data_IF_110252035377
#
_entry.id   IF_110252035377
#
_cell.length_a   1.000
_cell.length_b   1.000
_cell.length_c   1.000
_cell.angle_alpha   90.00
_cell.angle_beta   90.00
_cell.angle_gamma   90.00
#
_symmetry.space_group_name_H-M   'P 1'
#
loop_
_entity.id
_entity.type
_entity.pdbx_description
1 polymer ?
#
# COMPACT_ATOMS: atom_id res chain seq x y z
N UNK A 1 -15.49 30.04 1.53
CA UNK A 1 -15.43 31.27 2.66
C UNK A 1 -14.78 32.77 1.97
N UNK A 2 -14.52 32.89 0.61
CA UNK A 2 -13.93 33.97 0.39
C UNK A 2 -15.78 34.52 -0.30
N UNK A 3 -16.34 33.60 -1.19
CA UNK A 3 -17.76 34.24 -1.43
C UNK A 3 -18.97 34.49 -0.34
N UNK A 4 -18.59 33.87 1.08
CA UNK A 4 -19.29 34.40 1.63
C UNK A 4 -18.84 35.82 2.90
N UNK A 5 -17.88 35.55 3.18
CA UNK A 5 -17.40 36.67 4.10
C UNK A 5 -16.33 38.20 3.37
N UNK A 6 -16.07 37.58 1.89
CA UNK A 6 -15.15 39.12 1.38
C UNK A 6 -16.32 39.67 -0.05
N UNK A 7 -16.52 39.01 -0.65
CA UNK A 7 -17.04 39.38 -1.57
C UNK A 7 -18.05 40.33 -1.45
N UNK A 8 -19.03 40.20 -0.31
CA UNK A 8 -20.11 40.84 0.30
C UNK A 8 -19.36 42.26 0.89
N UNK A 9 -18.28 42.81 0.74
CA UNK A 9 -17.58 43.89 1.39
C UNK A 9 -16.81 44.48 0.54
N UNK A 10 -17.39 45.46 0.06
CA UNK A 10 -16.85 46.58 -0.91
C UNK A 10 -15.54 47.31 -0.34
N UNK A 11 -15.26 47.11 0.97
CA UNK A 11 -13.68 48.11 1.23
C UNK A 11 -12.79 46.26 1.19
N UNK A 12 -13.25 45.04 1.16
CA UNK A 12 -12.38 44.52 1.46
C UNK A 12 -11.85 43.55 0.33
N UNK A 13 -13.12 43.89 -0.77
CA UNK A 13 -12.82 43.57 -2.19
C UNK A 13 -12.45 44.16 -2.89
N UNK A 14 -12.01 46.13 -2.67
CA UNK A 14 -10.63 46.33 -3.64
C UNK A 14 -9.90 46.17 -2.97
N UNK A 15 -9.32 45.43 -1.79
CA UNK A 15 -7.97 45.30 -1.09
C UNK A 15 -7.17 43.25 -1.32
N UNK A 16 -8.13 42.88 -2.12
CA UNK A 16 -8.20 41.68 -2.24
C UNK A 16 -7.93 41.63 -3.71
N UNK A 17 -7.27 40.49 -4.29
CA UNK A 17 -7.71 40.47 -5.92
C UNK A 17 -7.94 38.79 -5.60
N UNK A 18 -8.51 37.86 -6.46
CA UNK A 18 -9.17 36.77 -6.70
C UNK A 18 -7.96 36.54 -7.36
N UNK A 19 -7.17 34.93 -6.95
CA UNK A 19 -6.23 34.41 -7.67
C UNK A 19 -6.90 32.42 -7.78
N UNK A 20 -7.56 32.45 -8.66
CA UNK A 20 -8.18 31.36 -9.25
C UNK A 20 -7.14 30.47 -9.43
N UNK A 21 -6.74 29.33 -8.19
CA UNK A 21 -5.96 28.12 -8.46
C UNK A 21 -6.65 27.13 -9.27
N UNK A 22 -6.60 26.58 -10.20
CA UNK A 22 -7.13 25.19 -11.11
C UNK A 22 -6.50 23.89 -10.06
N UNK A 23 -6.94 22.68 -10.39
CA UNK A 23 -6.82 21.14 -10.16
C UNK A 23 -5.44 21.02 -11.32
N UNK A 24 -4.47 20.76 -10.55
CA UNK A 24 -3.73 20.21 -12.00
C UNK A 24 -4.25 19.13 -12.22
N UNK A 25 -3.40 19.00 -13.64
CA UNK A 25 -3.76 17.35 -14.24
C UNK A 25 -2.66 16.27 -13.71
N UNK A 26 -2.71 15.06 -14.26
CA UNK A 26 -2.17 13.63 -13.33
C UNK A 26 -0.47 13.71 -13.53
N UNK A 27 -0.20 14.88 -14.75
CA UNK A 27 1.55 14.83 -14.99
C UNK A 27 2.23 16.15 -13.78
N UNK A 28 1.38 16.77 -13.98
CA UNK A 28 1.70 17.96 -13.52
C UNK A 28 1.84 17.87 -11.88
N UNK A 29 0.64 16.98 -11.44
CA UNK A 29 0.44 16.60 -10.31
C UNK A 29 1.85 15.62 -9.21
N UNK A 30 2.36 14.56 -10.43
CA UNK A 30 3.37 13.41 -10.07
C UNK A 30 4.38 14.34 -9.58
N UNK A 31 4.67 15.56 -10.75
CA UNK A 31 5.82 16.34 -10.87
C UNK A 31 5.84 17.66 -9.39
N UNK A 32 4.35 17.77 -8.44
CA UNK A 32 4.46 18.32 -7.84
C UNK A 32 5.14 17.44 -6.29
N UNK A 33 4.24 16.23 -6.69
CA UNK A 33 4.63 15.07 -5.78
C UNK A 33 5.92 14.87 -5.17
N UNK A 34 6.65 14.50 -6.58
CA UNK A 34 8.50 14.41 -6.33
C UNK A 34 9.19 15.25 -5.68
N UNK A 35 8.38 16.77 -6.01
CA UNK A 35 9.20 18.12 -5.24
C UNK A 35 8.68 17.74 -3.63
N UNK A 36 7.62 16.99 -3.15
CA UNK A 36 7.59 16.91 -1.56
C UNK A 36 8.09 15.45 -1.26
N UNK A 37 8.23 14.43 -1.63
CA UNK A 37 8.32 13.12 -2.00
C UNK A 37 9.47 13.29 -0.81
N UNK A 38 10.69 13.77 -0.80
CA UNK A 38 11.76 13.72 -0.12
C UNK A 38 12.01 14.64 1.21
N UNK A 39 10.20 15.34 1.41
CA UNK A 39 10.54 15.57 2.58
C UNK A 39 9.57 15.01 3.79
N UNK A 40 8.57 13.89 2.72
CA UNK A 40 7.73 12.95 3.72
C UNK A 40 8.96 11.38 4.13
N UNK A 41 9.79 11.45 2.99
CA UNK A 41 10.69 10.31 3.49
C UNK A 41 11.68 10.68 4.43
N UNK A 42 12.16 11.99 4.78
CA UNK A 42 12.64 12.53 5.96
C UNK A 42 11.80 12.55 6.88
N UNK A 43 10.81 12.99 6.96
CA UNK A 43 9.84 12.76 8.07
C UNK A 43 9.80 11.71 9.06
N UNK A 44 9.22 10.49 7.70
CA UNK A 44 8.68 9.33 8.16
C UNK A 44 10.02 8.65 8.63
N UNK A 45 10.87 8.51 7.56
CA UNK A 45 12.29 7.61 8.11
C UNK A 45 11.90 6.81 6.69
N UNK A 46 11.65 6.63 5.81
CA UNK A 46 10.84 5.74 4.83
C UNK A 46 11.60 6.15 3.67
N UNK A 47 11.22 5.37 2.39
CA UNK A 47 11.92 5.23 1.20
C UNK A 47 10.20 5.17 0.86
N UNK A 48 10.08 6.22 -0.62
CA UNK A 48 9.21 6.28 -1.16
C UNK A 48 9.38 6.34 -2.55
N UNK A 49 8.92 4.81 -3.20
CA UNK A 49 9.28 4.66 -5.21
C UNK A 49 8.88 5.36 -5.75
N UNK A 50 9.56 5.88 -7.05
CA UNK A 50 8.61 6.37 -7.93
C UNK A 50 7.17 5.97 -8.50
N UNK A 51 7.11 4.82 -8.77
CA UNK A 51 6.17 4.16 -9.15
C UNK A 51 5.18 4.53 -8.01
N UNK A 52 5.28 4.68 -6.74
CA UNK A 52 4.27 4.87 -5.70
C UNK A 52 3.98 6.42 -5.68
N UNK A 53 4.78 6.82 -6.28
CA UNK A 53 3.90 8.52 -6.43
C UNK A 53 3.28 8.94 -7.53
N UNK A 54 3.42 8.35 -8.81
CA UNK A 54 2.64 7.67 -9.57
C UNK A 54 1.65 7.00 -9.74
N UNK A 55 1.03 5.89 -9.02
CA UNK A 55 -0.08 5.42 -8.10
C UNK A 55 -0.94 5.99 -7.25
N UNK A 56 -0.02 7.20 -6.44
CA UNK A 56 -0.89 8.23 -5.38
C UNK A 56 -1.88 9.29 -6.69
N UNK A 57 -1.10 9.40 -7.23
CA UNK A 57 -1.36 10.37 -8.00
C UNK A 57 -2.91 9.49 -8.96
N UNK A 58 -2.53 8.72 -9.53
CA UNK A 58 -3.41 7.99 -10.54
C UNK A 58 -4.67 7.16 -9.63
N UNK A 59 -4.74 6.44 -8.97
CA UNK A 59 -5.57 5.92 -8.01
C UNK A 59 -6.32 6.96 -7.50
N UNK A 60 -5.41 7.67 -6.47
CA UNK A 60 -6.47 9.15 -5.80
C UNK A 60 -7.17 9.68 -6.37
N UNK A 61 -6.94 10.50 -7.83
CA UNK A 61 -7.90 10.78 -8.76
C UNK A 61 -8.56 9.61 -9.23
N UNK A 62 -9.00 8.41 -9.37
CA UNK A 62 -9.99 7.67 -9.86
C UNK A 62 -10.54 7.46 -8.55
N UNK A 63 -10.29 7.21 -7.90
CA UNK A 63 -11.11 5.95 -6.63
C UNK A 63 -11.72 6.77 -5.13
N UNK A 64 -10.91 8.40 -5.32
CA UNK A 64 -11.06 9.35 -3.82
C UNK A 64 -11.61 10.21 -4.98
N UNK A 65 -13.24 10.56 -4.48
CA UNK A 65 -14.12 11.76 -5.04
C UNK A 65 -13.73 12.60 -3.83
N UNK A 66 -14.22 13.77 -3.70
CA UNK A 66 -14.33 14.86 -3.24
C UNK A 66 -13.26 15.60 -2.51
N UNK A 67 -11.84 15.65 -2.98
CA UNK A 67 -10.74 16.18 -2.92
C UNK A 67 -10.17 16.32 -4.40
N UNK A 68 -9.63 17.52 -4.70
CA UNK A 68 -9.05 17.57 -5.79
C UNK A 68 -7.43 16.97 -5.99
N UNK A 69 -6.57 17.20 -6.76
CA UNK A 69 -5.19 16.81 -6.70
C UNK A 69 -4.58 18.24 -6.36
N UNK A 70 -3.16 18.59 -5.70
CA UNK A 70 -2.20 17.46 -5.50
C UNK A 70 -2.77 17.02 -4.11
N UNK A 71 -3.56 17.41 -3.13
CA UNK A 71 -3.68 17.08 -1.50
C UNK A 71 -4.47 15.71 -1.60
N UNK A 72 -5.27 15.48 -2.01
CA UNK A 72 -5.83 13.84 -1.91
C UNK A 72 -4.48 12.91 -2.37
N UNK A 73 -3.53 13.00 -3.19
CA UNK A 73 -2.48 11.68 -3.75
C UNK A 73 -1.41 12.33 -2.19
N UNK A 74 -1.23 13.42 -1.73
CA UNK A 74 -0.35 13.73 -0.38
C UNK A 74 -1.08 13.21 0.74
N UNK A 75 -1.96 13.43 0.73
CA UNK A 75 -2.87 12.44 2.39
C UNK A 75 -2.32 11.15 1.64
N UNK A 76 -2.52 10.45 0.48
CA UNK A 76 -2.63 8.65 0.47
C UNK A 76 -0.90 8.60 0.58
N UNK A 77 0.42 9.39 0.02
CA UNK A 77 1.50 8.92 0.10
C UNK A 77 1.94 9.48 1.65
N UNK A 78 1.74 10.55 1.98
CA UNK A 78 1.84 10.69 3.84
C UNK A 78 1.35 9.35 4.88
N UNK A 79 -0.03 9.06 4.53
CA UNK A 79 -0.68 7.70 5.14
C UNK A 79 -0.11 6.82 4.94
N UNK A 80 0.38 6.56 3.71
CA UNK A 80 0.96 5.38 3.48
C UNK A 80 3.28 4.98 3.70
N UNK A 81 3.76 6.38 4.05
CA UNK A 81 4.37 6.62 4.37
C UNK A 81 4.34 6.20 6.22
N UNK A 82 3.45 6.72 6.62
CA UNK A 82 3.05 6.35 8.17
C UNK A 82 2.88 4.93 8.25
N UNK A 83 2.35 4.39 7.62
CA UNK A 83 1.80 2.74 7.76
C UNK A 83 2.85 2.31 7.51
N UNK A 84 3.88 2.22 6.64
CA UNK A 84 5.08 1.46 6.49
C UNK A 84 5.96 1.65 7.30
N UNK A 85 6.53 2.60 8.12
CA UNK A 85 6.89 3.43 9.44
C UNK A 85 6.73 2.94 10.70
N UNK A 86 4.75 2.41 10.79
CA UNK A 86 4.90 2.12 11.75
C UNK A 86 4.61 0.49 11.60
N UNK A 87 4.26 -0.18 10.26
CA UNK A 87 4.61 -1.76 10.12
C UNK A 87 5.93 -2.55 10.48
N UNK A 88 6.98 -1.21 9.93
CA UNK A 88 8.41 -1.74 10.40
C UNK A 88 8.81 -2.47 11.66
N UNK A 89 7.38 -1.75 12.98
CA UNK A 89 7.77 -1.88 14.61
C UNK A 89 6.84 -2.12 14.96
N UNK A 90 5.32 -2.57 14.34
CA UNK A 90 4.48 -3.01 15.12
C UNK A 90 4.31 -4.36 14.51
N UNK A 91 3.30 -5.13 15.58
CA UNK A 91 2.91 -6.86 15.26
C UNK A 91 2.14 -6.59 13.83
N UNK A 92 2.14 -7.89 12.94
CA UNK A 92 1.61 -7.93 11.50
C UNK A 92 0.14 -8.44 12.03
N UNK A 93 -0.65 -7.63 11.48
CA UNK A 93 -2.09 -7.84 11.52
C UNK A 93 -2.57 -9.63 11.31
N UNK A 94 -1.90 -10.34 10.67
CA UNK A 94 -2.20 -11.56 10.95
C UNK A 94 -2.00 -12.21 11.80
N UNK A 95 -0.70 -11.83 12.71
CA UNK A 95 -0.04 -12.26 13.95
C UNK A 95 -1.26 -11.67 14.98
N UNK A 96 -1.38 -11.05 14.65
CA UNK A 96 -2.47 -10.16 15.74
C UNK A 96 -3.89 -10.91 15.89
N UNK A 97 -4.68 -11.17 14.95
CA UNK A 97 -5.50 -11.87 14.72
C UNK A 97 -5.72 -13.41 15.10
N UNK A 98 -4.42 -14.17 14.61
CA UNK A 98 -4.16 -15.50 15.42
C UNK A 98 -4.30 -14.91 16.82
N UNK A 99 -3.19 -14.47 17.69
CA UNK A 99 -3.27 -14.19 19.08
C UNK A 99 -4.82 -13.84 19.61
N UNK A 100 -5.68 -12.99 18.55
CA UNK A 100 -6.98 -13.05 19.39
C UNK A 100 -7.68 -14.03 19.28
N UNK A 101 -7.60 -14.55 18.28
CA UNK A 101 -8.51 -16.13 18.26
C UNK A 101 -8.22 -16.96 19.09
N UNK A 102 -6.48 -17.01 19.18
CA UNK A 102 -6.39 -17.88 20.61
C UNK A 102 -7.32 -17.86 21.86
N UNK A 103 -7.25 -16.23 22.28
CA UNK A 103 -7.56 -15.76 23.54
C UNK A 103 -8.69 -16.31 23.64
N UNK A 104 -9.75 -16.37 22.16
CA UNK A 104 -11.09 -16.60 22.38
C UNK A 104 -11.31 -17.82 22.14
N UNK A 105 -10.57 -18.85 22.12
CA UNK A 105 -10.56 -20.16 22.20
C UNK A 105 -10.18 -20.80 23.49
N UNK A 106 -9.24 -20.55 24.29
CA UNK A 106 -9.38 -20.02 26.08
C UNK A 106 -10.27 -20.00 26.61
N UNK A 107 -10.50 -18.68 26.21
CA UNK A 107 -12.14 -18.16 27.10
C UNK A 107 -13.02 -19.18 26.98
N UNK A 108 -13.19 -20.00 25.68
CA UNK A 108 -14.50 -20.89 25.42
C UNK A 108 -13.78 -22.26 26.44
N UNK A 109 -12.74 -22.55 26.16
CA UNK A 109 -12.31 -23.99 26.85
C UNK A 109 -12.75 -23.76 28.48
N UNK A 110 -12.19 -22.76 28.74
CA UNK A 110 -12.29 -22.14 30.12
C UNK A 110 -13.39 -22.60 30.71
N UNK A 111 -14.56 -21.48 30.11
CA UNK A 111 -16.02 -21.92 30.23
C UNK A 111 -16.44 -23.23 30.50
N UNK A 112 -16.22 -24.16 29.07
CA UNK A 112 -16.89 -25.21 28.99
C UNK A 112 -16.38 -26.12 30.09
N UNK A 113 -15.08 -26.08 30.60
CA UNK A 113 -14.17 -26.89 31.88
C UNK A 113 -15.34 -26.51 33.03
N UNK A 114 -15.44 -25.19 33.11
CA UNK A 114 -16.43 -25.06 34.13
C UNK A 114 -17.72 -25.87 34.26
N UNK A 115 -18.42 -25.62 32.92
CA UNK A 115 -20.20 -26.31 33.06
C UNK A 115 -19.93 -28.26 32.99
N UNK A 116 -19.00 -28.13 32.74
CA UNK A 116 -18.06 -29.85 32.48
C UNK A 116 -18.20 -30.32 34.18
N UNK A 117 -17.30 -29.64 34.98
CA UNK A 117 -17.28 -29.80 36.54
C UNK A 117 -19.01 -29.61 36.99
N UNK A 118 -19.86 -28.94 36.41
CA UNK A 118 -21.02 -29.08 37.32
C UNK A 118 -22.06 -30.26 36.34
N UNK A 119 -21.43 -31.15 36.07
CA UNK A 119 -22.07 -32.21 35.16
C UNK A 119 -22.85 -32.00 33.74
N UNK A 120 -22.56 -31.04 32.96
CA UNK A 120 -22.91 -31.08 31.87
C UNK A 120 -21.58 -31.71 31.23
N UNK A 121 -22.10 -32.93 29.87
CA UNK A 121 -20.99 -33.56 28.75
C UNK A 121 -20.97 -32.34 27.86
N UNK A 122 -19.46 -31.78 27.85
CA UNK A 122 -18.85 -31.40 26.08
C UNK A 122 -17.68 -31.84 26.49
N UNK A 123 -17.34 -32.95 26.24
CA UNK A 123 -16.43 -33.60 26.05
C UNK A 123 -15.80 -33.34 24.27
N UNK A 124 -16.63 -33.78 23.79
CA UNK A 124 -16.44 -33.81 22.15
C UNK A 124 -16.01 -32.49 21.70
N UNK A 125 -16.90 -31.22 22.14
CA UNK A 125 -16.40 -30.05 22.12
C UNK A 125 -15.12 -29.48 22.83
N UNK A 126 -15.00 -29.64 24.06
CA UNK A 126 -13.38 -29.61 24.80
C UNK A 126 -12.00 -30.11 24.02
N UNK A 127 -12.58 -31.38 23.28
CA UNK A 127 -11.41 -32.14 22.23
C UNK A 127 -11.31 -31.01 21.34
N UNK A 128 -12.59 -30.98 20.32
CA UNK A 128 -11.99 -30.13 18.79
C UNK A 128 -11.90 -28.54 19.21
N UNK A 129 -12.13 -28.10 20.24
CA UNK A 129 -11.35 -26.94 20.28
C UNK A 129 -9.61 -27.05 21.03
N UNK A 130 -9.57 -27.80 21.74
CA UNK A 130 -8.13 -28.09 22.12
C UNK A 130 -7.30 -28.20 21.19
N UNK A 131 -7.80 -29.26 20.06
CA UNK A 131 -7.25 -29.12 18.64
C UNK A 131 -6.86 -28.13 17.62
N UNK A 132 -8.30 -27.59 17.37
CA UNK A 132 -8.08 -26.13 17.22
C UNK A 132 -7.01 -25.26 18.07
N UNK A 133 -6.87 -25.31 19.37
CA UNK A 133 -6.40 -24.05 19.71
C UNK A 133 -4.83 -24.98 19.47
N UNK A 134 -4.27 -26.01 19.20
CA UNK A 134 -2.75 -26.31 18.78
C UNK A 134 -2.23 -26.03 17.90
N UNK A 135 -3.24 -26.10 16.59
CA UNK A 135 -3.13 -25.72 15.36
C UNK A 135 -2.81 -24.77 15.79
N UNK A 136 -3.79 -23.53 16.38
CA UNK A 136 -3.38 -22.22 15.79
C UNK A 136 -2.35 -21.71 16.60
N UNK A 137 -1.68 -22.58 17.86
CA UNK A 137 -0.12 -21.74 18.65
C UNK A 137 0.99 -22.25 17.25
N UNK A 138 0.62 -23.25 16.73
CA UNK A 138 1.83 -23.86 15.36
C UNK A 138 1.79 -22.82 14.47
N UNK A 139 0.72 -22.29 13.81
CA UNK A 139 0.80 -21.18 12.93
C UNK A 139 1.11 -19.71 13.58
N UNK A 140 0.50 -19.79 14.98
CA UNK A 140 1.10 -18.58 15.68
C UNK A 140 2.98 -18.59 15.83
N UNK A 141 3.41 -19.52 15.86
CA UNK A 141 4.92 -19.62 16.00
C UNK A 141 5.35 -19.88 14.72
N UNK A 142 5.18 -19.99 13.92
CA UNK A 142 5.55 -20.09 12.63
C UNK A 142 5.81 -19.00 12.19
N UNK A 143 4.48 -18.83 12.17
CA UNK A 143 4.30 -16.46 11.52
C UNK A 143 5.34 -15.90 12.76
N UNK A 144 5.28 -16.12 13.68
CA UNK A 144 6.59 -15.30 14.83
C UNK A 144 7.67 -15.60 14.18
N UNK A 145 8.19 -16.65 13.91
CA UNK A 145 9.58 -17.11 13.35
C UNK A 145 9.97 -16.30 12.14
N UNK A 146 9.33 -16.29 11.42
CA UNK A 146 9.03 -15.41 9.87
C UNK A 146 8.63 -13.92 10.16
N UNK A 147 7.89 -13.42 11.02
CA UNK A 147 7.75 -12.26 11.65
C UNK A 147 9.16 -11.67 11.82
N UNK A 148 10.16 -12.43 12.88
CA UNK A 148 11.71 -12.29 13.24
C UNK A 148 12.69 -12.40 12.49
N UNK A 149 12.39 -12.79 11.50
CA UNK A 149 13.42 -13.23 10.40
C UNK A 149 13.49 -11.62 9.05
N UNK A 150 12.19 -11.52 9.08
CA UNK A 150 11.73 -10.71 7.83
C UNK A 150 11.78 -9.55 8.44
N UNK A 151 11.62 -8.95 9.87
CA UNK A 151 12.36 -7.92 10.75
C UNK A 151 13.77 -7.35 10.79
N UNK A 152 14.42 -8.64 10.86
CA UNK A 152 16.28 -8.30 11.19
C UNK A 152 16.88 -8.41 9.68
N UNK A 153 15.99 -9.13 8.55
CA UNK A 153 16.80 -8.85 7.09
C UNK A 153 16.46 -7.44 6.80
N UNK A 154 14.68 -6.77 7.25
CA UNK A 154 14.92 -5.43 6.74
C UNK A 154 15.60 -4.70 7.47
N UNK A 155 15.82 -4.72 8.16
CA UNK A 155 16.54 -3.73 9.14
C UNK A 155 18.28 -4.05 8.96
N UNK A 156 19.14 -5.10 8.50
CA UNK A 156 20.18 -5.07 7.56
C UNK A 156 19.91 -3.94 6.36
N UNK A 157 19.03 -4.39 5.79
CA UNK A 157 18.39 -3.95 4.12
C UNK A 157 18.95 -1.88 4.53
N UNK A 158 17.85 -1.71 5.30
CA UNK A 158 17.80 -0.45 5.88
C UNK A 158 19.26 0.58 6.60
N UNK A 159 19.27 -0.27 6.63
CA UNK A 159 21.24 0.26 7.73
C UNK A 159 21.63 0.32 6.31
N UNK A 160 22.00 -0.83 5.37
CA UNK A 160 22.87 -0.95 4.56
C UNK A 160 22.93 0.42 3.48
N UNK A 161 21.62 0.62 3.41
CA UNK A 161 20.70 1.96 2.64
C UNK A 161 21.05 2.64 3.05
N UNK A 162 21.17 3.36 4.28
CA UNK A 162 21.26 4.74 5.00
C UNK A 162 22.97 4.72 4.77
N UNK A 163 23.43 3.84 4.88
CA UNK A 163 25.20 4.09 4.49
C UNK A 163 25.56 4.00 3.55
N UNK A 164 24.99 3.48 2.26
CA UNK A 164 25.04 3.68 0.78
C UNK A 164 24.54 5.28 0.43
N UNK A 165 23.47 5.47 0.98
CA UNK A 165 22.57 7.07 0.68
C UNK A 165 23.86 8.04 1.01
N UNK A 166 24.36 8.02 2.29
CA UNK A 166 25.49 8.75 3.18
C UNK A 166 26.55 8.88 2.28
N UNK A 167 27.03 7.68 1.85
CA UNK A 167 28.17 7.80 1.34
C UNK A 167 28.27 8.04 0.01
N UNK A 168 27.28 7.93 -0.81
CA UNK A 168 26.70 8.27 -2.17
C UNK A 168 26.59 9.97 -2.27
N UNK A 169 26.61 10.26 -1.40
CA UNK A 169 25.50 12.06 -1.04
C UNK A 169 26.93 12.95 -0.97
N UNK A 170 28.08 12.29 -0.07
CA UNK A 170 29.48 12.56 -0.18
C UNK A 170 30.35 12.41 -1.05
N UNK A 171 30.00 11.48 -1.87
CA UNK A 171 30.80 11.54 -3.30
C UNK A 171 30.11 12.63 -4.08
N UNK A 172 29.86 12.97 -4.59
CA UNK A 172 28.63 14.04 -4.96
C UNK A 172 29.86 15.15 -4.92
N UNK A 173 29.90 15.30 -3.62
CA UNK A 173 30.66 16.92 -3.06
C UNK A 173 31.66 16.87 -3.06
N UNK A 174 32.42 15.57 -3.65
CA UNK A 174 33.97 15.47 -2.73
C UNK A 174 34.87 15.18 -4.32
N UNK A 175 35.97 15.51 -4.70
CA UNK A 175 36.97 15.32 -5.61
C UNK A 175 36.44 13.33 -6.00
N UNK A 176 36.67 13.08 -7.29
CA UNK A 176 37.26 11.63 -7.38
C UNK A 176 38.07 10.63 -6.71
N UNK A 177 37.27 9.81 -5.76
CA UNK A 177 38.22 8.98 -4.89
C UNK A 177 37.67 7.60 -4.87
N UNK A 178 39.08 6.82 -5.82
CA UNK A 178 38.74 4.92 -6.22
C UNK A 178 38.81 4.63 -4.60
N UNK A 179 39.00 4.81 -3.49
CA UNK A 179 38.67 4.14 -2.36
C UNK A 179 37.21 4.38 -1.73
N UNK A 180 36.60 5.41 -2.41
CA UNK A 180 35.06 5.84 -1.69
C UNK A 180 34.35 5.22 -2.87
N UNK A 181 34.53 5.13 -4.11
CA UNK A 181 33.88 4.38 -5.22
C UNK A 181 33.89 2.97 -5.36
N UNK A 182 35.05 2.15 -4.43
CA UNK A 182 35.36 1.08 -4.01
C UNK A 182 34.12 0.40 -3.04
N UNK A 183 33.93 1.47 -2.22
CA UNK A 183 33.39 0.93 -1.04
C UNK A 183 31.71 1.25 -1.24
N UNK A 184 30.90 2.33 -2.16
CA UNK A 184 30.01 2.28 -3.12
C UNK A 184 29.82 1.18 -3.60
N UNK A 185 30.24 0.95 -4.48
CA UNK A 185 30.08 -0.86 -5.35
C UNK A 185 29.74 -1.83 -3.97
N UNK A 186 30.98 -2.04 -3.11
CA UNK A 186 30.80 -2.73 -2.09
C UNK A 186 29.17 -3.25 -1.73
N UNK A 187 29.05 -1.82 -1.04
CA UNK A 187 27.50 -1.55 -0.55
C UNK A 187 26.63 -1.91 -0.88
N UNK A 188 26.81 -1.06 -2.49
CA UNK A 188 25.50 -1.67 -3.21
C UNK A 188 25.03 -3.00 -4.09
N UNK A 189 26.17 -3.44 -3.66
CA UNK A 189 26.58 -5.62 -4.04
C UNK A 189 25.62 -5.96 -3.01
N UNK A 190 26.19 -5.94 -1.72
CA UNK A 190 25.75 -6.17 -0.25
C UNK A 190 24.33 -5.94 -0.11
N UNK A 191 23.54 -4.80 -0.42
CA UNK A 191 22.25 -4.48 -0.54
C UNK A 191 21.52 -5.17 -1.91
N UNK A 192 22.04 -5.66 -2.54
CA UNK A 192 21.43 -6.39 -3.65
C UNK A 192 21.25 -7.42 -3.10
N UNK A 193 22.63 -8.50 -2.78
CA UNK A 193 22.19 -9.83 -1.64
C UNK A 193 21.54 -9.65 -0.78
N UNK A 194 21.45 -8.90 0.18
CA UNK A 194 20.75 -8.57 1.00
C UNK A 194 18.66 -8.72 0.47
N UNK A 195 19.10 -7.42 -0.45
CA UNK A 195 17.10 -7.79 -1.22
C UNK A 195 16.99 -8.86 -1.64
N UNK A 196 17.49 -9.99 -2.45
CA UNK A 196 17.46 -11.48 -2.85
C UNK A 196 17.59 -12.23 -1.48
N UNK A 197 18.14 -11.63 -0.55
CA UNK A 197 17.65 -12.76 0.24
C UNK A 197 16.38 -12.60 1.36
N UNK A 198 16.14 -11.58 1.15
CA UNK A 198 14.60 -11.07 1.49
C UNK A 198 13.45 -11.54 0.96
N UNK A 199 13.65 -11.38 -0.12
CA UNK A 199 12.37 -12.17 -1.27
C UNK A 199 12.71 -13.65 -1.10
N UNK A 200 13.86 -14.22 -0.72
CA UNK A 200 13.67 -15.44 -0.34
C UNK A 200 12.94 -15.98 0.77
N UNK A 201 13.00 -15.00 2.04
CA UNK A 201 11.94 -15.13 3.17
C UNK A 201 10.43 -15.01 2.50
N UNK A 202 10.31 -14.25 2.04
CA UNK A 202 9.40 -13.63 1.69
C UNK A 202 8.17 -14.99 1.42
N UNK A 203 7.57 -15.00 1.52
CA UNK A 203 5.79 -15.29 0.69
C UNK A 203 5.07 -14.57 0.05
N UNK A 204 3.88 -14.70 -0.64
CA UNK A 204 3.20 -14.08 -1.58
C UNK A 204 2.41 -12.50 -0.69
N UNK A 205 2.83 -12.00 0.36
CA UNK A 205 2.31 -11.93 1.59
C UNK A 205 3.30 -10.88 2.50
N UNK A 206 4.15 -10.25 2.21
CA UNK A 206 5.63 -9.30 3.28
C UNK A 206 4.64 -9.27 4.44
N UNK A 207 5.48 -8.96 6.25
CA UNK A 207 4.90 -8.97 6.99
C UNK A 207 5.34 -7.49 7.56
N UNK A 208 6.85 -7.78 6.52
CA UNK A 208 7.18 -6.24 7.44
C UNK A 208 7.69 -5.59 5.94
N UNK A 209 7.09 -4.27 6.18
CA UNK A 209 7.22 -3.27 4.79
C UNK A 209 8.55 -2.64 5.00
N UNK A 210 9.34 -2.75 3.45
CA UNK A 210 10.75 -1.58 3.58
C UNK A 210 10.82 -0.49 3.55
N UNK A 211 9.39 -0.19 2.59
CA UNK A 211 9.42 1.06 1.22
C UNK A 211 8.13 1.02 1.07
N UNK A 212 7.77 2.31 0.84
CA UNK A 212 6.45 2.42 0.29
C UNK A 212 6.52 2.70 -1.55
N UNK A 213 5.67 1.84 -1.47
CA UNK A 213 5.57 1.00 -3.12
C UNK A 213 3.85 1.41 -3.42
N UNK A 214 3.45 0.81 -4.79
CA UNK A 214 2.44 0.53 -5.41
C UNK A 214 1.35 0.13 -4.77
N UNK A 215 1.83 -1.37 -3.87
CA UNK A 215 0.79 -2.35 -3.22
C UNK A 215 0.38 -1.45 -1.91
N UNK A 216 1.40 -0.16 -1.17
CA UNK A 216 1.09 -0.35 0.25
C UNK A 216 -0.04 1.36 -0.12
N UNK A 217 0.41 1.98 -1.60
CA UNK A 217 -0.26 2.92 -1.68
C UNK A 217 -1.48 2.55 -2.39
N UNK A 218 -2.08 1.32 -2.76
CA UNK A 218 -3.48 0.73 -3.25
C UNK A 218 -4.27 0.42 -1.74
N UNK A 219 -3.15 0.20 -0.83
CA UNK A 219 -3.70 -0.54 0.17
C UNK A 219 -4.32 0.41 1.13
N UNK A 220 -3.58 1.66 1.60
CA UNK A 220 -4.28 3.07 1.82
C UNK A 220 -5.67 3.11 1.25
N UNK A 221 -5.60 3.51 -0.44
CA UNK A 221 -6.76 3.94 -0.71
C UNK A 221 -7.89 2.91 -0.61
N UNK A 222 -7.78 1.65 -0.45
CA UNK A 222 -8.55 0.12 -0.25
C UNK A 222 -9.03 0.51 0.94
N UNK A 223 -8.18 0.70 2.28
CA UNK A 223 -9.31 1.09 3.65
C UNK A 223 -10.02 2.36 3.36
N UNK A 224 -9.97 3.33 2.85
CA UNK A 224 -10.71 4.80 2.83
C UNK A 224 -11.75 4.11 1.66
N UNK A 225 -11.96 3.50 0.64
CA UNK A 225 -12.69 3.25 0.11
C UNK A 225 -13.68 1.86 -0.24
N UNK A 226 -13.15 0.82 0.55
CA UNK A 226 -13.50 -0.33 0.25
C UNK A 226 -13.42 -1.39 -1.14
N UNK A 227 -12.37 -0.49 -1.79
CA UNK A 227 -12.36 -1.24 -3.32
C UNK A 227 -10.99 -1.96 -3.12
N UNK A 228 -10.84 -3.48 -3.14
CA UNK A 228 -9.93 -4.40 -2.87
C UNK A 228 -9.07 -3.91 -3.50
N UNK A 229 -7.51 -4.01 -2.86
CA UNK A 229 -6.18 -3.95 -3.66
C UNK A 229 -5.84 -4.41 -4.87
N UNK A 230 -6.34 -5.66 -5.63
CA UNK A 230 -6.32 -6.67 -6.61
C UNK A 230 -6.92 -5.84 -7.62
N UNK A 231 -8.06 -5.24 -7.20
CA UNK A 231 -9.10 -4.33 -9.02
C UNK A 231 -8.18 -3.23 -9.05
N UNK A 232 -7.35 -2.63 -8.17
CA UNK A 232 -6.63 -1.15 -8.92
C UNK A 232 -5.44 -1.71 -9.15
N UNK A 233 -4.91 -2.64 -8.60
CA UNK A 233 -3.32 -3.07 -8.98
C UNK A 233 -3.74 -4.25 -10.57
N UNK A 234 -4.61 -4.41 -10.66
CA UNK A 234 -4.48 -5.22 -12.14
C UNK A 234 -4.43 -4.56 -13.06
N UNK A 235 -3.48 -4.96 -14.13
CA UNK A 235 -3.22 -4.24 -15.21
C UNK A 235 -4.20 -3.97 -15.97
N UNK A 236 -5.16 -2.88 -16.05
CA UNK A 236 -6.10 -2.08 -16.66
C UNK A 236 -6.09 -2.58 -18.82
N UNK A 237 -4.81 -2.65 -18.88
CA UNK A 237 -4.26 -3.21 -20.32
C UNK A 237 -5.02 -4.56 -20.28
N UNK A 238 -4.47 -5.78 -19.17
CA UNK A 238 -5.21 -6.87 -19.38
C UNK A 238 -6.56 -7.30 -19.08
N UNK A 239 -6.93 -6.56 -18.09
CA UNK A 239 -8.38 -6.25 -17.53
C UNK A 239 -9.68 -5.75 -18.72
N UNK A 240 -9.12 -4.98 -20.03
CA UNK A 240 -9.72 -4.32 -20.81
C UNK A 240 -9.66 -5.51 -22.26
N UNK A 241 -8.16 -5.89 -22.17
CA UNK A 241 -8.01 -7.40 -23.15
C UNK A 241 -8.82 -8.08 -23.22
N UNK A 242 -9.31 -8.86 -22.07
CA UNK A 242 -10.35 -10.04 -21.12
C UNK A 242 -11.22 -9.21 -21.12
N UNK A 243 -12.31 -8.16 -21.24
CA UNK A 243 -13.86 -7.89 -20.94
C UNK A 243 -14.48 -8.37 -21.34
N UNK A 244 -14.88 -8.93 -22.84
CA UNK A 244 -15.48 -9.86 -23.41
C UNK A 244 -15.49 -11.20 -22.97
N UNK A 245 -14.11 -11.71 -22.67
CA UNK A 245 -14.28 -13.18 -22.06
C UNK A 245 -14.99 -12.80 -20.63
N UNK A 246 -14.49 -12.00 -19.69
CA UNK A 246 -15.08 -12.15 -18.11
C UNK A 246 -16.75 -11.84 -18.54
N UNK A 247 -16.69 -10.86 -19.33
CA UNK A 247 -18.34 -10.48 -19.31
C UNK A 247 -19.02 -11.79 -19.98
N UNK A 248 -18.85 -12.75 -20.86
CA UNK A 248 -19.50 -13.83 -21.23
C UNK A 248 -19.42 -15.01 -20.70
N UNK A 249 -18.55 -14.87 -19.27
CA UNK A 249 -18.52 -16.23 -18.23
C UNK A 249 -20.40 -15.66 -17.47
N UNK A 250 -20.63 -14.31 -17.43
CA UNK A 250 -21.49 -13.94 -16.56
C UNK A 250 -22.72 -14.03 -17.38
N UNK A 251 -22.60 -13.81 -18.93
CA UNK A 251 -24.08 -13.28 -19.55
C UNK A 251 -23.41 -14.46 -20.86
N UNK A 252 -24.71 -15.33 -20.88
CA UNK A 252 -24.27 -16.58 -21.63
C UNK A 252 -25.48 -16.07 -23.00
N UNK A 253 -25.33 -16.33 -24.23
CA UNK A 253 -25.83 -16.25 -25.74
C UNK A 253 -26.14 -15.06 -26.16
N UNK A 254 -25.32 -13.80 -25.62
CA UNK A 254 -25.33 -12.95 -25.90
C UNK A 254 -23.38 -12.47 -26.57
N UNK A 255 -22.76 -13.58 -27.07
CA UNK A 255 -21.20 -13.35 -27.71
C UNK A 255 -21.63 -11.88 -28.23
N UNK A 256 -21.88 -11.48 -29.68
CA UNK A 256 -21.77 -10.48 -30.32
C UNK A 256 -21.87 -9.14 -29.64
N UNK A 257 -22.91 -9.16 -28.84
CA UNK A 257 -23.35 -8.12 -28.02
C UNK A 257 -22.39 -7.55 -27.35
N UNK A 258 -21.82 -8.46 -26.55
CA UNK A 258 -20.57 -8.33 -25.56
C UNK A 258 -19.43 -8.14 -26.32
N UNK A 259 -19.03 -8.56 -27.25
CA UNK A 259 -17.82 -8.14 -28.44
C UNK A 259 -18.04 -6.44 -28.73
N UNK A 260 -19.37 -6.11 -29.09
CA UNK A 260 -19.00 -4.66 -29.40
C UNK A 260 -19.08 -3.91 -27.99
N UNK A 261 -19.89 -4.32 -27.29
CA UNK A 261 -19.50 -3.55 -25.87
C UNK A 261 -18.14 -3.62 -25.84
N UNK A 262 -17.42 -4.49 -25.75
CA UNK A 262 -15.42 -4.54 -25.43
C UNK A 262 -15.28 -3.37 -25.99
N UNK A 263 -15.26 -3.78 -27.63
CA UNK A 263 -14.80 -2.85 -28.32
C UNK A 263 -15.15 -1.47 -27.99
N UNK A 264 -15.70 -1.08 -27.72
CA UNK A 264 -16.16 0.06 -27.74
C UNK A 264 -15.84 0.50 -26.22
N UNK A 265 -15.52 -0.06 -25.33
CA UNK A 265 -14.78 0.23 -23.83
C UNK A 265 -13.26 0.56 -24.88
N UNK A 266 -13.07 -0.52 -25.04
CA UNK A 266 -11.29 -0.61 -25.25
C UNK A 266 -10.81 0.37 -26.50
N UNK A 267 -11.91 0.96 -27.55
CA UNK A 267 -11.38 2.28 -28.42
C UNK A 267 -11.61 3.55 -27.87
N UNK A 268 -12.80 3.60 -26.47
CA UNK A 268 -12.56 4.90 -25.69
C UNK A 268 -11.71 5.02 -24.96
N UNK A 269 -10.81 3.98 -24.06
CA UNK A 269 -9.57 3.73 -23.06
C UNK A 269 -8.14 4.03 -23.86
N UNK A 270 -8.44 3.75 -25.39
CA UNK A 270 -7.28 4.03 -26.19
C UNK A 270 -7.01 5.38 -26.79
N UNK A 271 -8.20 6.26 -26.44
CA UNK A 271 -7.96 7.57 -26.84
C UNK A 271 -9.05 7.63 -28.59
N UNK A 272 -9.24 6.68 -29.05
CA UNK A 272 -9.18 6.28 -30.58
C UNK A 272 -10.88 7.00 -30.41
N UNK A 273 -11.96 7.26 -29.80
CA UNK A 273 -13.34 7.33 -29.61
C UNK A 273 -13.77 9.10 -29.41
N UNK A 274 -14.35 10.22 -30.07
CA UNK A 274 -14.96 11.25 -30.56
C UNK A 274 -15.25 11.50 -28.84
N UNK A 275 -15.09 12.04 -27.89
CA UNK A 275 -15.75 12.36 -26.71
C UNK A 275 -17.69 12.92 -27.29
N UNK A 276 -17.75 13.42 -28.12
CA UNK A 276 -18.71 14.57 -28.25
C UNK A 276 -20.04 13.55 -29.29
N UNK A 277 -19.88 11.95 -28.98
CA UNK A 277 -20.46 10.92 -30.33
C UNK A 277 -21.02 9.76 -28.65
#
# INVERSE_FOLDING_TARGET
EYKKYFEKDPALTRRFQLVQVEEPDEATAVEMLRGVAGKLELHHGVQIMDAAIVDAVKLSHRYISGRQLPDKAISVLDTACARVALGQHDVPPPLESLRHREQALEEELQRLRREQATGLDHSARITALESESGDNRRTIRELETRWDEEREAVRELLDTRRELLALSESADAAKPDEELDGRIDHLAAELARLAAGLEAIRQDDPLVPEQVDSRTVAAVIAGWTGIPVGKMLADEAHAIRSLAQRMGQRVMGQEAALGAIAQRIQAYRAGLSDPAK
#
